data_IF_527457505208
#
_entry.id   IF_527457505208
#
_cell.length_a   1.000
_cell.length_b   1.000
_cell.length_c   1.000
_cell.angle_alpha   90.00
_cell.angle_beta   90.00
_cell.angle_gamma   90.00
#
_symmetry.space_group_name_H-M   'P 1'
#
loop_
_entity.id
_entity.type
_entity.pdbx_description
1 polymer ?
#
# COMPACT_ATOMS: atom_id res chain seq x y z
N UNK A 1 36.13 -47.50 -20.63
CA UNK A 1 37.39 -46.15 -20.14
C UNK A 1 36.03 -45.00 -19.67
N UNK A 2 35.30 -45.00 -20.41
CA UNK A 2 33.75 -44.30 -20.37
C UNK A 2 32.61 -44.24 -19.10
N UNK A 3 32.31 -45.56 -19.10
CA UNK A 3 31.47 -45.74 -17.85
C UNK A 3 32.00 -45.56 -16.89
N UNK A 4 33.55 -45.75 -15.98
CA UNK A 4 34.11 -45.05 -15.03
C UNK A 4 34.22 -43.26 -15.32
N UNK A 5 34.44 -42.77 -16.04
CA UNK A 5 34.18 -41.14 -16.09
C UNK A 5 32.86 -40.76 -15.52
N UNK A 6 31.94 -41.72 -16.37
CA UNK A 6 30.19 -41.17 -15.64
C UNK A 6 30.17 -41.35 -14.55
N UNK A 7 30.50 -42.15 -13.91
CA UNK A 7 30.72 -42.46 -12.57
C UNK A 7 31.09 -41.73 -11.64
N UNK A 8 32.50 -41.39 -11.87
CA UNK A 8 33.18 -40.38 -11.33
C UNK A 8 32.73 -38.97 -11.31
N UNK A 9 32.09 -38.32 -12.30
CA UNK A 9 31.42 -37.44 -12.89
C UNK A 9 30.03 -37.30 -11.75
N UNK A 10 29.18 -38.61 -11.74
CA UNK A 10 27.87 -38.59 -11.21
C UNK A 10 28.68 -38.34 -9.80
N UNK A 11 29.29 -38.95 -9.23
CA UNK A 11 29.53 -38.49 -7.60
C UNK A 11 30.36 -37.54 -7.21
N UNK A 12 31.34 -36.48 -8.20
CA UNK A 12 31.38 -35.13 -8.25
C UNK A 12 30.48 -34.23 -8.10
N UNK A 13 29.08 -34.25 -9.65
CA UNK A 13 28.25 -33.50 -9.18
C UNK A 13 27.30 -33.54 -7.72
N UNK A 14 27.28 -34.98 -7.45
CA UNK A 14 26.71 -35.11 -6.43
C UNK A 14 27.28 -34.57 -5.40
N UNK A 15 28.54 -34.80 -4.87
CA UNK A 15 28.67 -33.80 -4.14
C UNK A 15 29.17 -32.18 -4.26
N UNK A 16 28.90 -31.77 -5.16
CA UNK A 16 29.04 -30.48 -5.46
C UNK A 16 26.99 -29.92 -5.09
N UNK A 17 26.24 -30.80 -5.21
CA UNK A 17 25.20 -30.56 -5.38
C UNK A 17 25.29 -30.58 -3.14
N UNK A 18 25.32 -31.81 -2.72
CA UNK A 18 25.43 -31.53 -1.47
C UNK A 18 25.96 -30.97 -0.64
N UNK A 19 27.27 -29.96 -1.15
CA UNK A 19 28.10 -28.92 -0.34
C UNK A 19 26.96 -27.76 -0.84
N UNK A 20 26.39 -27.52 -1.52
CA UNK A 20 25.38 -26.38 -1.76
C UNK A 20 24.28 -26.48 -1.46
N UNK A 21 23.65 -27.94 -1.34
CA UNK A 21 22.46 -27.88 -0.35
C UNK A 21 22.75 -27.79 0.99
N UNK A 22 24.02 -28.08 1.78
CA UNK A 22 24.52 -27.78 2.85
C UNK A 22 24.82 -26.18 3.36
N UNK A 23 25.64 -25.74 2.43
CA UNK A 23 25.56 -24.26 2.51
C UNK A 23 24.90 -23.24 2.52
N UNK A 24 23.74 -23.81 1.39
CA UNK A 24 22.61 -23.41 1.58
C UNK A 24 21.70 -23.43 3.05
N UNK A 25 21.36 -24.68 3.56
CA UNK A 25 20.49 -25.13 4.38
C UNK A 25 21.44 -23.90 6.11
N UNK A 26 22.86 -24.39 5.72
CA UNK A 26 23.61 -23.20 7.24
C UNK A 26 23.41 -21.86 6.66
N UNK A 27 23.45 -21.50 5.67
CA UNK A 27 23.16 -19.77 5.27
C UNK A 27 21.65 -18.97 5.77
N UNK A 28 20.95 -20.52 5.29
CA UNK A 28 19.21 -19.87 5.74
C UNK A 28 19.11 -20.56 7.32
N UNK A 29 19.60 -20.76 8.21
CA UNK A 29 19.67 -21.04 9.50
C UNK A 29 20.42 -19.86 10.17
N UNK A 30 21.14 -19.82 10.00
CA UNK A 30 21.89 -18.46 10.38
C UNK A 30 21.23 -17.31 9.90
N UNK A 31 21.07 -17.34 8.53
CA UNK A 31 19.98 -15.83 8.87
C UNK A 31 18.90 -15.88 9.25
N UNK A 32 18.21 -16.93 9.90
CA UNK A 32 16.84 -16.92 10.07
C UNK A 32 17.29 -16.25 11.94
N UNK A 33 18.67 -17.22 12.10
CA UNK A 33 19.36 -16.54 13.48
C UNK A 33 19.10 -15.45 13.84
N UNK A 34 20.21 -14.71 13.00
CA UNK A 34 20.37 -13.33 12.59
C UNK A 34 18.77 -12.48 12.49
N UNK A 35 18.47 -12.75 12.22
CA UNK A 35 16.92 -12.48 11.57
C UNK A 35 16.55 -12.13 13.08
N UNK A 36 16.00 -13.54 13.07
CA UNK A 36 15.15 -13.61 14.53
C UNK A 36 16.00 -12.66 15.83
N UNK A 37 17.20 -12.68 15.88
CA UNK A 37 17.67 -11.98 16.89
C UNK A 37 17.83 -10.35 16.59
N UNK A 38 17.85 -10.38 15.34
CA UNK A 38 17.86 -8.15 15.06
C UNK A 38 16.11 -7.74 15.17
N UNK A 39 15.38 -8.43 15.09
CA UNK A 39 14.10 -8.09 15.21
C UNK A 39 13.46 -9.06 16.31
N UNK A 40 13.85 -8.55 17.06
CA UNK A 40 13.06 -8.83 18.45
C UNK A 40 13.27 -8.17 19.76
N UNK A 41 12.62 -8.11 20.16
CA UNK A 41 12.62 -7.31 21.39
C UNK A 41 11.89 -5.74 21.62
N UNK A 42 11.92 -5.04 22.81
CA UNK A 42 11.38 -4.06 22.38
C UNK A 42 11.08 -2.58 21.22
N UNK A 43 10.58 -2.14 20.92
CA UNK A 43 11.14 -0.75 19.88
C UNK A 43 10.05 0.42 21.12
N UNK A 44 10.71 1.43 20.75
CA UNK A 44 9.92 2.93 21.14
C UNK A 44 8.53 2.76 20.27
N UNK A 45 7.68 3.29 21.19
CA UNK A 45 6.19 3.72 20.90
C UNK A 45 5.98 5.19 20.71
N UNK A 46 6.96 6.13 20.15
CA UNK A 46 7.66 7.42 20.01
C UNK A 46 8.51 6.84 18.56
N UNK A 47 8.05 8.08 18.17
CA UNK A 47 8.67 8.70 16.72
C UNK A 47 10.05 9.15 16.36
N UNK A 48 10.97 8.67 15.76
CA UNK A 48 12.28 8.80 15.78
C UNK A 48 12.57 10.00 14.54
N UNK A 49 13.03 11.30 14.84
CA UNK A 49 13.16 11.75 13.41
C UNK A 49 14.38 12.02 12.90
N UNK A 50 14.96 11.43 11.83
CA UNK A 50 16.24 11.51 11.78
C UNK A 50 16.98 13.07 11.23
N UNK A 51 18.05 13.89 11.53
CA UNK A 51 18.35 15.07 11.34
C UNK A 51 18.51 15.14 9.52
N UNK A 52 18.40 14.16 9.23
CA UNK A 52 18.79 14.48 7.24
C UNK A 52 17.04 13.90 6.38
N UNK A 53 16.20 13.50 7.58
CA UNK A 53 14.95 13.06 6.81
C UNK A 53 14.51 14.32 5.79
N UNK A 54 14.30 15.90 6.87
CA UNK A 54 14.10 17.10 5.19
C UNK A 54 14.30 17.14 4.49
N UNK A 55 15.89 17.25 4.59
CA UNK A 55 16.75 16.78 3.20
C UNK A 55 16.43 16.05 1.84
N UNK A 56 16.52 14.67 2.24
CA UNK A 56 16.28 13.19 1.43
C UNK A 56 14.28 13.45 0.77
N UNK A 57 13.64 13.92 1.97
CA UNK A 57 12.04 14.40 1.66
C UNK A 57 12.48 15.34 0.26
N UNK A 58 13.06 16.72 0.29
CA UNK A 58 12.89 17.63 -0.94
C UNK A 58 13.58 16.71 -1.98
N UNK A 59 14.71 15.92 -1.96
CA UNK A 59 15.31 15.21 -2.86
C UNK A 59 14.11 14.44 -3.89
N UNK A 60 13.44 13.81 -2.91
CA UNK A 60 12.21 12.76 -3.10
C UNK A 60 11.07 13.28 -3.64
N UNK A 61 10.84 14.45 -3.41
CA UNK A 61 10.17 15.35 -4.33
C UNK A 61 10.33 16.08 -5.84
N UNK A 62 11.49 16.29 -5.89
CA UNK A 62 12.07 16.48 -7.10
C UNK A 62 12.59 15.46 -8.05
N UNK A 63 12.35 14.12 -7.41
CA UNK A 63 12.00 12.74 -8.52
C UNK A 63 10.97 12.65 -8.77
N UNK A 64 9.94 12.60 -7.81
CA UNK A 64 8.81 12.18 -7.86
C UNK A 64 7.94 13.07 -8.82
N UNK A 65 7.87 14.58 -8.88
CA UNK A 65 7.74 15.39 -9.90
C UNK A 65 8.47 15.35 -11.68
N UNK A 66 10.22 14.69 -11.72
CA UNK A 66 10.59 14.48 -12.83
C UNK A 66 10.14 13.16 -13.28
N UNK A 67 9.80 11.99 -12.26
CA UNK A 67 8.67 10.87 -13.10
C UNK A 67 7.15 11.03 -13.58
N UNK A 68 6.59 11.66 -12.93
CA UNK A 68 5.69 12.46 -13.34
C UNK A 68 5.46 13.12 -14.59
N UNK A 69 6.38 13.88 -14.93
CA UNK A 69 6.69 14.67 -16.29
C UNK A 69 7.39 13.17 -17.42
N UNK A 70 8.20 12.70 -16.85
CA UNK A 70 8.74 11.12 -17.96
C UNK A 70 7.98 10.67 -18.00
N UNK A 71 6.14 10.52 -17.86
CA UNK A 71 5.23 9.62 -17.93
C UNK A 71 4.32 10.56 -18.61
N UNK A 72 4.28 11.59 -18.45
CA UNK A 72 3.02 12.60 -18.98
C UNK A 72 2.49 11.83 -19.97
N UNK A 73 1.44 12.07 -20.74
CA UNK A 73 1.01 11.84 -22.17
C UNK A 73 0.94 13.31 -22.87
N UNK A 74 0.23 13.51 -23.82
CA UNK A 74 -0.17 14.98 -24.59
C UNK A 74 -1.19 15.13 -24.09
N UNK A 75 -1.84 14.39 -23.48
CA UNK A 75 -3.27 14.93 -22.50
C UNK A 75 -3.54 15.15 -21.39
N UNK A 76 -2.92 14.55 -20.21
CA UNK A 76 -2.72 14.99 -19.17
C UNK A 76 -1.83 14.76 -18.24
N UNK A 77 -1.49 14.79 -17.04
CA UNK A 77 -0.32 14.62 -16.47
C UNK A 77 -1.14 13.34 -15.00
N UNK A 78 -0.71 12.49 -15.01
CA UNK A 78 -1.00 11.19 -13.98
C UNK A 78 -0.44 11.24 -12.49
N UNK A 79 -0.90 10.38 -11.53
CA UNK A 79 0.07 10.54 -10.12
C UNK A 79 1.52 10.13 -10.75
N UNK A 80 2.47 10.20 -9.67
CA UNK A 80 3.71 9.42 -9.56
C UNK A 80 3.67 7.87 -9.40
N UNK A 81 2.47 7.54 -8.64
CA UNK A 81 2.35 6.13 -8.15
C UNK A 81 0.97 6.01 -8.12
N UNK A 82 0.02 4.81 -8.60
CA UNK A 82 -1.16 4.52 -8.96
C UNK A 82 -2.09 5.45 -9.86
N UNK A 83 -1.36 5.29 -11.03
CA UNK A 83 -1.97 6.57 -12.26
C UNK A 83 -3.20 5.88 -12.61
N UNK A 84 -2.92 4.64 -13.01
CA UNK A 84 -4.28 3.96 -13.83
C UNK A 84 -5.12 3.32 -12.58
N UNK A 85 -6.44 3.88 -12.55
CA UNK A 85 -7.57 3.42 -11.98
C UNK A 85 -8.53 2.55 -12.26
N UNK A 86 -8.75 1.41 -11.56
CA UNK A 86 -9.87 0.48 -12.31
C UNK A 86 -11.72 0.76 -11.71
N UNK A 87 -10.94 2.26 -10.82
CA UNK A 87 -12.91 2.94 -10.65
C UNK A 87 -12.63 3.41 -9.45
N UNK A 88 -13.37 4.55 -9.25
CA UNK A 88 -13.80 5.01 -7.92
C UNK A 88 -15.08 4.75 -7.67
N UNK A 89 -15.39 3.98 -6.65
CA UNK A 89 -16.86 3.95 -6.37
C UNK A 89 -17.54 4.65 -5.42
N UNK A 90 -18.47 4.54 -5.11
CA UNK A 90 -19.34 5.19 -3.43
C UNK A 90 -19.29 3.76 -2.62
N UNK A 91 -19.18 4.25 -1.63
CA UNK A 91 -19.00 3.00 -0.32
C UNK A 91 -19.39 3.40 0.53
N UNK A 92 -19.86 2.74 1.57
CA UNK A 92 -20.43 2.97 2.91
C UNK A 92 -19.67 2.58 3.56
N UNK A 93 -19.16 2.91 4.93
CA UNK A 93 -18.19 2.52 5.89
C UNK A 93 -19.16 2.83 7.41
N UNK A 94 -19.32 1.66 7.76
CA UNK A 94 -20.19 1.13 9.20
C UNK A 94 -19.57 0.80 10.25
N UNK A 95 -19.16 1.58 10.96
CA UNK A 95 -18.62 1.07 12.41
C UNK A 95 -19.03 0.16 13.36
N UNK A 96 -18.43 -0.76 13.81
CA UNK A 96 -18.96 -2.14 14.51
C UNK A 96 -19.96 -1.77 15.83
N UNK A 97 -20.89 -2.12 15.77
CA UNK A 97 -22.16 -1.49 17.26
C UNK A 97 -21.32 -2.16 18.25
N UNK A 98 -20.69 -3.04 18.36
CA UNK A 98 -19.49 -4.11 19.31
C UNK A 98 -17.86 -3.63 19.69
N UNK A 99 -17.85 -2.56 18.50
CA UNK A 99 -16.28 -1.97 18.81
C UNK A 99 -15.74 -1.87 20.18
N UNK A 100 -14.37 -2.60 21.01
CA UNK A 100 -13.91 -2.66 21.66
C UNK A 100 -14.05 -0.61 21.87
N UNK A 101 -14.02 -0.54 23.79
CA UNK A 101 -13.79 0.84 23.80
C UNK A 101 -12.43 1.92 23.79
N UNK A 102 -11.22 0.83 23.75
CA UNK A 102 -10.34 1.63 23.40
C UNK A 102 -9.87 1.48 22.04
N UNK A 103 -10.73 0.93 21.17
CA UNK A 103 -10.61 1.49 19.39
C UNK A 103 -11.82 2.49 19.06
N UNK A 104 -12.10 3.17 20.45
CA UNK A 104 -13.13 4.12 20.09
C UNK A 104 -12.67 5.45 20.02
N UNK A 105 -12.08 6.05 18.76
CA UNK A 105 -11.29 7.07 18.70
C UNK A 105 -11.77 8.08 17.25
N UNK A 106 -11.77 9.28 17.17
CA UNK A 106 -11.76 9.51 15.58
C UNK A 106 -12.80 9.09 15.01
N UNK A 107 -12.60 8.87 13.69
CA UNK A 107 -13.82 8.12 13.10
C UNK A 107 -14.55 6.90 13.46
N UNK A 108 -14.12 6.14 14.06
CA UNK A 108 -14.72 4.80 14.96
C UNK A 108 -15.23 5.34 16.10
N UNK A 109 -15.41 6.77 17.11
CA UNK A 109 -15.74 6.65 18.20
C UNK A 109 -17.10 6.30 18.69
N UNK A 110 -18.22 6.19 17.44
CA UNK A 110 -19.78 6.45 17.19
C UNK A 110 -19.84 4.80 16.92
N UNK A 111 -20.08 3.76 17.80
CA UNK A 111 -20.50 2.38 17.58
C UNK A 111 -21.82 2.56 16.73
N UNK A 112 -21.67 2.22 15.51
CA UNK A 112 -23.17 1.96 14.65
C UNK A 112 -23.12 3.06 13.75
N UNK A 113 -22.54 3.87 13.72
CA UNK A 113 -22.37 4.60 12.89
C UNK A 113 -22.09 4.80 11.63
N UNK A 114 -22.56 5.55 10.64
CA UNK A 114 -22.11 5.00 8.64
C UNK A 114 -21.78 6.24 8.56
N UNK A 115 -20.50 6.14 7.28
CA UNK A 115 -20.00 7.17 7.07
C UNK A 115 -19.97 6.68 5.60
N UNK A 116 -20.91 8.12 4.36
CA UNK A 116 -20.17 8.00 3.03
C UNK A 116 -18.87 7.82 3.00
N UNK A 117 -18.36 7.33 1.75
CA UNK A 117 -17.01 7.33 1.54
C UNK A 117 -17.00 7.25 -0.38
N UNK A 118 -15.77 7.52 -0.52
CA UNK A 118 -15.68 7.08 -2.25
C UNK A 118 -14.28 6.57 -1.83
N UNK A 119 -14.42 5.32 -2.48
CA UNK A 119 -13.23 4.37 -2.90
C UNK A 119 -13.03 3.91 -4.22
N UNK A 120 -11.25 4.28 -4.28
CA UNK A 120 -10.33 4.23 -5.60
C UNK A 120 -9.40 3.24 -5.61
N UNK A 121 -9.73 2.24 -6.74
CA UNK A 121 -8.69 1.06 -6.61
C UNK A 121 -7.83 1.23 -7.98
N UNK A 122 -6.74 1.08 -8.03
CA UNK A 122 -5.74 1.13 -8.75
C UNK A 122 -4.65 0.08 -8.86
N UNK A 123 -3.89 0.63 -10.20
CA UNK A 123 -2.88 -0.13 -10.55
C UNK A 123 -1.80 0.38 -9.55
N UNK A 124 -0.06 -0.14 -9.22
CA UNK A 124 0.35 0.71 -8.87
C UNK A 124 1.89 1.28 -9.14
N UNK A 125 1.93 1.17 -10.42
CA UNK A 125 2.47 1.98 -11.10
C UNK A 125 2.20 3.13 -11.64
N UNK A 126 3.83 4.26 -11.93
CA UNK A 126 3.30 5.74 -12.29
C UNK A 126 2.95 5.46 -13.48
N UNK A 127 2.56 4.57 -14.60
CA UNK A 127 2.15 4.68 -15.62
C UNK A 127 0.92 3.82 -16.31
N UNK A 128 0.10 4.10 -16.91
CA UNK A 128 -1.02 2.91 -17.44
C UNK A 128 -0.12 1.99 -18.28
N UNK A 129 -0.77 0.46 -17.74
CA UNK A 129 0.19 -0.67 -18.03
C UNK A 129 -0.81 -1.76 -18.18
N UNK A 130 -1.26 -2.96 -18.92
CA UNK A 130 -2.08 -3.94 -18.57
C UNK A 130 -2.12 -4.55 -17.35
N UNK A 131 -3.44 -4.48 -16.75
CA UNK A 131 -3.45 -5.13 -15.70
C UNK A 131 -2.87 -6.47 -15.15
N UNK A 132 -2.77 -7.38 -16.05
CA UNK A 132 -2.16 -8.74 -16.16
C UNK A 132 -0.62 -8.20 -15.90
N UNK A 133 0.18 -7.30 -16.39
CA UNK A 133 1.35 -7.29 -15.72
C UNK A 133 1.70 -7.20 -14.47
N UNK A 134 2.82 -7.98 -13.79
CA UNK A 134 2.84 -7.57 -12.38
C UNK A 134 3.36 -6.58 -12.09
N UNK A 135 2.05 -5.93 -10.55
CA UNK A 135 2.32 -4.76 -10.21
C UNK A 135 2.06 -4.97 -8.65
N UNK A 136 2.16 -3.92 -7.99
CA UNK A 136 1.38 -3.78 -6.93
C UNK A 136 -0.45 -3.22 -7.53
N UNK A 137 -1.52 -3.51 -6.36
CA UNK A 137 -2.75 -2.32 -6.50
C UNK A 137 -2.85 -1.95 -5.41
N UNK A 138 -3.57 -0.42 -5.34
CA UNK A 138 -3.93 0.43 -4.44
C UNK A 138 -5.57 0.44 -4.66
N UNK A 139 -5.66 0.76 -2.65
CA UNK A 139 -7.10 1.62 -2.48
C UNK A 139 -6.98 2.73 -1.49
N UNK A 140 -7.69 3.76 -2.06
CA UNK A 140 -7.81 4.86 -1.24
C UNK A 140 -9.13 5.16 -0.77
N UNK A 141 -9.86 5.07 0.62
CA UNK A 141 -10.99 5.18 1.09
C UNK A 141 -10.96 6.67 1.65
N UNK A 142 -11.93 7.35 0.82
CA UNK A 142 -12.32 8.99 1.25
C UNK A 142 -13.73 9.06 2.01
N UNK A 143 -13.48 9.26 3.50
CA UNK A 143 -14.55 9.10 3.90
C UNK A 143 -15.20 10.97 4.00
N UNK A 144 -16.53 10.91 3.64
CA UNK A 144 -17.09 12.21 3.46
C UNK A 144 -18.00 12.97 4.99
N UNK A 145 -17.85 14.05 5.01
CA UNK A 145 -18.73 14.65 5.91
C UNK A 145 -18.52 14.43 7.29
N UNK A 146 -17.10 14.09 7.70
CA UNK A 146 -16.06 13.86 8.72
C UNK A 146 -16.17 14.97 9.34
N UNK A 147 -16.93 15.31 10.54
CA UNK A 147 -16.46 16.65 11.43
C UNK A 147 -15.20 17.07 12.14
N UNK A 148 -14.45 17.87 12.66
CA UNK A 148 -13.56 18.19 13.42
C UNK A 148 -12.23 18.57 12.88
N UNK A 149 -11.38 19.50 13.61
CA UNK A 149 -10.40 19.75 13.32
C UNK A 149 -9.30 18.49 12.21
N UNK A 150 -8.66 19.15 10.91
CA UNK A 150 -7.82 18.32 10.13
C UNK A 150 -6.21 18.79 10.22
N UNK A 151 -5.26 17.29 10.17
CA UNK A 151 -4.25 17.69 10.18
C UNK A 151 -3.64 18.52 9.01
N UNK A 152 -4.14 18.56 8.53
CA UNK A 152 -3.64 19.77 7.10
C UNK A 152 -4.77 20.75 6.68
N UNK A 153 -4.47 21.96 7.16
CA UNK A 153 -5.47 23.41 6.69
C UNK A 153 -5.79 23.23 5.18
N UNK A 154 -6.10 22.58 4.76
CA UNK A 154 -7.06 22.80 3.02
C UNK A 154 -8.49 23.03 3.06
N UNK A 155 -8.88 24.05 2.55
CA UNK A 155 -10.68 24.20 2.45
C UNK A 155 -11.32 23.42 1.38
N UNK A 156 -10.38 22.46 1.02
CA UNK A 156 -10.98 21.85 0.32
C UNK A 156 -11.04 20.31 0.80
N UNK A 157 -10.44 19.99 2.23
CA UNK A 157 -10.31 18.74 2.65
C UNK A 157 -10.47 19.05 4.06
N UNK A 158 -11.42 20.13 4.86
CA UNK A 158 -11.80 19.65 5.51
C UNK A 158 -12.98 19.23 6.32
N UNK A 159 -13.57 18.14 5.69
CA UNK A 159 -14.79 17.37 5.73
C UNK A 159 -14.04 15.93 5.48
N UNK A 160 -13.53 15.48 5.53
CA UNK A 160 -12.56 14.15 4.99
C UNK A 160 -11.63 13.84 5.66
N UNK A 161 -11.82 11.96 5.61
CA UNK A 161 -10.84 11.44 6.47
C UNK A 161 -10.19 10.58 5.28
N UNK A 162 -9.57 10.61 5.01
CA UNK A 162 -8.63 9.47 4.06
C UNK A 162 -7.54 8.73 4.87
N UNK A 163 -7.86 7.23 4.20
CA UNK A 163 -7.36 6.06 3.95
C UNK A 163 -6.92 5.36 3.15
N UNK A 164 -5.03 5.14 2.95
CA UNK A 164 -4.27 4.95 1.73
C UNK A 164 -3.50 3.41 2.18
N UNK A 165 -3.95 2.48 1.22
CA UNK A 165 -3.11 0.92 1.26
C UNK A 165 -2.80 0.72 -0.26
N UNK A 166 -2.05 -0.50 0.16
CA UNK A 166 -1.45 -1.09 -1.18
C UNK A 166 -1.78 -2.59 -0.83
N UNK A 167 -2.05 -3.74 -1.53
CA UNK A 167 -1.83 -5.03 -1.32
C UNK A 167 -0.76 -5.47 -1.21
N UNK A 168 0.02 -4.79 -0.17
CA UNK A 168 1.18 -5.48 1.08
C UNK A 168 1.21 -5.23 2.07
N UNK A 169 1.37 -6.35 3.08
CA UNK A 169 1.37 -5.81 4.25
C UNK A 169 2.61 -4.85 4.90
N UNK A 170 3.93 -5.35 4.12
CA UNK A 170 4.88 -4.38 4.29
C UNK A 170 5.65 -3.57 3.00
N UNK A 171 6.22 -2.13 3.64
CA UNK A 171 6.90 -1.49 2.08
C UNK A 171 8.03 -2.34 1.93
N UNK A 172 8.17 -2.16 0.56
CA UNK A 172 9.81 -2.43 0.34
C UNK A 172 10.86 -1.73 0.81
N UNK A 173 10.86 -0.42 1.50
CA UNK A 173 12.09 -0.13 1.99
C UNK A 173 11.91 0.39 3.43
N UNK A 174 12.05 0.35 3.97
CA UNK A 174 12.60 0.62 5.85
C UNK A 174 12.64 2.31 6.10
N UNK A 175 12.75 2.87 5.17
CA UNK A 175 13.03 4.69 5.97
C UNK A 175 12.96 5.72 4.35
N UNK A 176 12.99 6.49 5.09
CA UNK A 176 12.94 7.81 3.87
C UNK A 176 14.62 7.61 2.96
N UNK A 177 15.35 7.91 4.31
CA UNK A 177 16.69 7.58 3.32
C UNK A 177 16.94 6.08 2.69
N UNK A 178 16.47 5.44 2.96
CA UNK A 178 16.49 4.23 1.82
C UNK A 178 15.32 4.29 0.44
N UNK A 179 14.10 4.87 0.66
CA UNK A 179 13.22 5.11 -0.28
C UNK A 179 13.67 6.87 -1.37
N UNK A 180 14.63 7.37 -0.87
CA UNK A 180 15.48 8.26 -1.32
C UNK A 180 16.55 7.78 -2.53
N UNK A 181 17.36 6.48 -1.98
CA UNK A 181 18.17 5.53 -2.67
C UNK A 181 17.32 5.03 -4.14
N UNK A 182 16.03 4.27 -3.04
CA UNK A 182 15.32 3.77 -4.08
C UNK A 182 14.72 4.60 -5.38
N UNK A 183 14.16 5.74 -4.92
CA UNK A 183 13.46 6.70 -5.67
C UNK A 183 14.23 7.21 -7.35
N UNK A 184 15.82 7.33 -6.44
CA UNK A 184 16.56 7.89 -7.51
C UNK A 184 17.20 7.27 -8.41
N UNK A 185 17.38 5.88 -8.22
CA UNK A 185 17.28 4.80 -8.84
C UNK A 185 16.29 4.58 -10.07
N UNK A 186 15.26 4.13 -9.85
CA UNK A 186 13.97 4.50 -10.22
C UNK A 186 13.83 5.77 -11.42
N UNK A 187 13.81 7.13 -10.71
CA UNK A 187 14.12 8.30 -11.77
C UNK A 187 15.00 8.37 -12.54
N UNK A 188 16.51 7.26 -12.35
CA UNK A 188 17.36 7.18 -13.75
C UNK A 188 17.36 6.11 -14.42
N UNK A 189 16.29 5.26 -14.01
CA UNK A 189 16.34 3.66 -14.61
C UNK A 189 16.85 2.75 -14.85
N UNK A 190 17.13 2.80 -12.93
CA UNK A 190 18.33 1.66 -12.39
C UNK A 190 17.42 0.60 -11.50
N UNK A 191 16.48 0.08 -11.88
CA UNK A 191 15.38 0.02 -10.91
C UNK A 191 15.62 -1.30 -10.10
N UNK A 192 16.85 -2.38 -10.10
CA UNK A 192 17.42 -3.26 -9.49
C UNK A 192 18.48 -2.71 -8.61
N UNK A 193 19.30 -1.85 -9.25
CA UNK A 193 20.65 -1.21 -8.92
C UNK A 193 20.56 -0.31 -7.57
N UNK A 194 19.23 0.01 -7.21
CA UNK A 194 18.63 0.47 -5.96
C UNK A 194 18.97 -0.54 -4.68
N UNK A 195 18.87 -2.01 -4.57
CA UNK A 195 19.02 -2.66 -3.93
C UNK A 195 21.02 -3.25 -3.88
N UNK A 196 21.80 -2.73 -4.74
CA UNK A 196 22.85 -3.12 -4.74
C UNK A 196 24.10 -1.80 -4.61
N UNK A 197 23.86 -0.89 -3.88
CA UNK A 197 24.36 0.76 -3.73
C UNK A 197 25.89 0.58 -3.97
N UNK A 198 26.66 -0.84 -4.28
CA UNK A 198 28.62 -0.73 -4.53
C UNK A 198 28.71 -2.33 -4.27
N UNK A 199 30.04 -2.27 -4.56
CA UNK A 199 30.43 -3.67 -4.36
C UNK A 199 30.79 -4.48 -3.27
N UNK A 200 30.43 -3.92 -2.06
CA UNK A 200 30.61 -4.34 -0.83
C UNK A 200 29.14 -5.13 -0.65
N UNK A 201 28.96 -6.15 -0.06
CA UNK A 201 27.86 -7.32 0.12
C UNK A 201 27.10 -7.25 1.47
N UNK A 202 27.77 -6.37 2.11
CA UNK A 202 27.06 -5.86 3.00
C UNK A 202 26.45 -4.79 3.13
N UNK A 203 26.43 -3.92 2.28
CA UNK A 203 25.79 -3.11 1.71
C UNK A 203 24.41 -3.52 1.12
N UNK A 204 24.00 -4.22 0.54
CA UNK A 204 22.91 -5.02 -0.79
C UNK A 204 22.16 -5.00 0.77
N UNK A 205 21.02 -4.80 -0.22
CA UNK A 205 19.45 -4.89 0.55
C UNK A 205 18.73 -5.95 0.16
N UNK A 206 19.01 -7.43 0.09
CA UNK A 206 18.70 -8.64 -0.32
C UNK A 206 17.01 -8.60 -0.06
N UNK A 207 16.90 -8.46 1.60
CA UNK A 207 15.31 -8.39 1.57
C UNK A 207 14.64 -7.87 1.66
N UNK A 208 15.13 -6.28 1.28
CA UNK A 208 14.01 -5.35 0.85
C UNK A 208 13.68 -5.47 -1.05
N UNK A 209 14.95 -6.22 -1.13
CA UNK A 209 14.75 -6.33 -2.83
C UNK A 209 13.76 -7.57 -3.02
N UNK A 210 13.35 -8.74 -1.79
CA UNK A 210 12.76 -9.44 -2.14
C UNK A 210 11.30 -9.31 -1.68
N UNK A 211 11.34 -8.34 -0.88
CA UNK A 211 10.40 -7.70 -0.31
C UNK A 211 9.31 -6.28 -1.25
N UNK A 212 10.21 -6.21 -2.34
CA UNK A 212 9.91 -5.51 -3.66
C UNK A 212 9.02 -6.23 -4.41
N UNK A 213 10.20 -7.55 -4.68
CA UNK A 213 9.85 -8.68 -5.80
C UNK A 213 8.01 -9.48 -5.37
N UNK A 214 7.67 -9.47 -4.23
CA UNK A 214 6.46 -10.00 -3.78
C UNK A 214 5.19 -9.13 -3.92
N UNK A 215 5.42 -7.77 -3.78
CA UNK A 215 4.83 -6.64 -3.69
C UNK A 215 4.59 -6.47 -5.12
N UNK A 216 5.48 -6.62 -6.56
CA UNK A 216 4.94 -7.17 -7.80
C UNK A 216 4.34 -8.18 -8.11
N UNK A 217 3.02 -8.76 -7.33
CA UNK A 217 2.38 -10.03 -7.63
C UNK A 217 1.66 -9.76 -9.03
N UNK A 218 1.23 -11.32 -9.48
CA UNK A 218 -0.19 -11.10 -9.80
C UNK A 218 -1.19 -10.84 -9.59
N UNK A 219 -1.92 -9.89 -10.68
CA UNK A 219 -3.20 -9.18 -10.59
C UNK A 219 -4.17 -10.50 -10.25
N UNK A 220 -5.01 -10.02 -8.97
CA UNK A 220 -6.01 -10.56 -8.57
C UNK A 220 -7.01 -10.74 -9.94
N UNK A 221 -8.28 -11.56 -9.50
CA UNK A 221 -8.93 -11.92 -10.61
C UNK A 221 -10.59 -10.35 -10.58
N UNK A 222 -10.70 -10.11 -9.11
CA UNK A 222 -10.96 -8.60 -9.00
C UNK A 222 -9.99 -7.69 -7.70
N UNK A 223 -10.18 -6.07 -8.28
CA UNK A 223 -9.48 -5.73 -7.09
C UNK A 223 -10.34 -5.76 -6.07
N UNK A 224 -11.15 -5.99 -5.78
CA UNK A 224 -12.62 -6.49 -4.92
C UNK A 224 -12.00 -7.59 -3.81
N UNK A 225 -11.37 -8.57 -4.49
CA UNK A 225 -10.52 -9.67 -4.08
C UNK A 225 -9.28 -9.90 -2.99
N UNK A 226 -8.48 -8.78 -2.96
CA UNK A 226 -7.58 -8.43 -2.76
C UNK A 226 -7.54 -7.92 -1.21
N UNK A 227 -6.60 -8.03 -0.32
CA UNK A 227 -6.22 -7.54 1.12
C UNK A 227 -5.26 -6.22 0.84
N UNK A 228 -5.55 -5.14 1.36
CA UNK A 228 -5.11 -3.75 1.69
C UNK A 228 -4.28 -3.60 3.13
N UNK A 229 -3.01 -2.76 3.28
CA UNK A 229 -2.67 -2.44 4.13
C UNK A 229 -1.96 -1.51 4.16
N UNK A 230 -2.40 -0.57 5.29
CA UNK A 230 -1.63 0.50 5.36
C UNK A 230 0.08 0.68 5.46
N UNK A 231 0.60 -0.54 5.25
CA UNK A 231 2.08 -0.36 5.16
C UNK A 231 2.58 0.04 6.66
N UNK A 232 2.41 1.41 6.75
CA UNK A 232 3.09 2.51 7.64
C UNK A 232 1.76 2.44 9.25
N UNK A 233 2.88 2.90 10.27
CA UNK A 233 1.73 2.64 11.07
C UNK A 233 1.37 4.29 11.49
N UNK A 234 -0.37 4.47 12.12
CA UNK A 234 -1.19 5.80 12.50
C UNK A 234 -1.25 5.73 14.00
N UNK A 235 -1.61 6.99 14.59
CA UNK A 235 -2.78 7.04 15.75
C UNK A 235 -4.08 6.47 15.85
N UNK A 236 -4.44 5.77 16.73
CA UNK A 236 -6.13 5.26 16.16
C UNK A 236 -6.30 6.02 18.44
N UNK A 237 -6.07 7.71 18.20
CA UNK A 237 -6.41 7.75 19.90
C UNK A 237 -4.51 7.52 20.42
N UNK A 238 -4.31 7.27 21.38
CA UNK A 238 -3.52 7.06 22.34
C UNK A 238 -2.73 5.86 21.42
N UNK A 239 -3.12 4.71 21.12
CA UNK A 239 -2.42 3.52 20.48
C UNK A 239 -2.09 4.22 19.05
N UNK A 240 -0.87 3.20 19.03
CA UNK A 240 -0.37 3.22 17.98
C UNK A 240 -1.11 1.51 16.76
N UNK A 241 -1.22 2.08 15.33
CA UNK A 241 -2.11 1.10 15.17
C UNK A 241 -1.20 0.86 13.43
N UNK A 242 -1.39 -0.31 13.15
CA UNK A 242 -1.91 -0.63 11.47
C UNK A 242 -3.06 -1.32 11.22
N UNK A 243 -3.64 -0.60 9.81
CA UNK A 243 -5.00 -1.26 9.68
C UNK A 243 -4.37 -1.70 8.71
N UNK A 244 -5.51 -2.66 8.24
CA UNK A 244 -5.77 -3.55 6.61
C UNK A 244 -7.20 -3.21 6.41
N UNK A 245 -7.62 -3.76 5.06
CA UNK A 245 -9.14 -3.96 4.47
C UNK A 245 -8.94 -5.36 3.72
N UNK A 246 -9.93 -6.07 4.24
CA UNK A 246 -9.58 -7.81 3.78
C UNK A 246 -11.41 -7.75 3.13
N UNK A 247 -11.50 -8.53 2.25
CA UNK A 247 -12.73 -8.76 1.65
C UNK A 247 -13.67 -9.54 2.59
N UNK A 248 -14.87 -9.08 2.99
CA UNK A 248 -15.53 -10.03 3.92
C UNK A 248 -16.86 -10.47 3.00
N UNK A 249 -16.41 -11.60 2.36
CA UNK A 249 -18.00 -12.53 1.57
C UNK A 249 -18.73 -12.67 2.25
N UNK A 250 -18.52 -12.88 3.97
CA UNK A 250 -20.25 -13.32 4.61
C UNK A 250 -20.76 -12.17 5.04
N UNK A 251 -20.41 -10.97 4.37
CA UNK A 251 -21.32 -9.80 5.04
C UNK A 251 -22.08 -9.12 3.63
N UNK A 252 -21.92 -10.19 2.78
CA UNK A 252 -22.78 -9.85 1.48
C UNK A 252 -22.82 -10.82 0.55
N UNK A 253 -23.73 -10.75 0.01
CA UNK A 253 -24.81 -11.80 -0.89
C UNK A 253 -23.23 -12.92 -2.02
N UNK A 254 -23.43 -13.99 -1.61
CA UNK A 254 -22.57 -14.86 -2.76
C UNK A 254 -22.43 -14.35 -3.94
N UNK A 255 -21.32 -14.16 -4.69
CA UNK A 255 -21.22 -13.65 -5.65
C UNK A 255 -19.94 -14.87 -6.61
N UNK A 256 -20.32 -15.00 -7.52
CA UNK A 256 -19.03 -15.86 -8.72
C UNK A 256 -18.57 -15.11 -9.63
N UNK A 257 -17.59 -14.19 -9.82
CA UNK A 257 -17.26 -13.65 -10.88
C UNK A 257 -17.05 -14.10 -12.21
N UNK A 258 -17.69 -13.96 -13.08
CA UNK A 258 -17.59 -14.37 -14.40
C UNK A 258 -16.01 -14.93 -14.68
N UNK A 259 -15.55 -15.61 -16.16
CA UNK A 259 -14.37 -16.03 -16.37
C UNK A 259 -13.89 -14.91 -17.13
N UNK A 260 -12.64 -13.96 -16.43
CA UNK A 260 -11.78 -12.83 -17.01
C UNK A 260 -11.20 -13.02 -18.31
N UNK A 261 -11.04 -12.28 -19.43
CA UNK A 261 -10.15 -12.22 -20.61
C UNK A 261 -9.10 -11.31 -19.66
N UNK A 262 -8.08 -11.96 -19.28
CA UNK A 262 -7.22 -11.48 -18.54
C UNK A 262 -5.72 -10.50 -19.49
N UNK A 263 -6.24 -10.99 -20.81
CA UNK A 263 -5.13 -10.43 -22.13
C UNK A 263 -6.13 -9.28 -22.27
N UNK A 264 -7.01 -8.78 -21.90
CA UNK A 264 -7.80 -7.28 -21.97
C UNK A 264 -6.89 -6.48 -21.30
N UNK A 265 -6.38 -5.36 -21.47
CA UNK A 265 -5.86 -4.71 -20.89
C UNK A 265 -6.18 -4.01 -19.16
N UNK A 266 -7.76 -3.79 -19.62
CA UNK A 266 -8.78 -3.08 -18.16
C UNK A 266 -9.43 -4.25 -17.91
N UNK A 267 -9.23 -5.55 -17.52
CA UNK A 267 -9.62 -6.15 -17.42
C UNK A 267 -10.21 -6.56 -15.77
N UNK A 268 -9.33 -5.64 -14.76
CA UNK A 268 -9.65 -5.21 -13.55
C UNK A 268 -10.91 -4.40 -13.46
N UNK A 269 -11.19 -3.30 -14.05
CA UNK A 269 -12.13 -2.78 -14.40
C UNK A 269 -12.97 -3.27 -14.82
N UNK A 270 -13.00 -3.98 -15.82
CA UNK A 270 -13.81 -5.20 -16.47
C UNK A 270 -14.55 -5.59 -15.48
N UNK A 271 -13.71 -6.65 -14.55
CA UNK A 271 -14.39 -7.46 -13.40
C UNK A 271 -15.29 -6.79 -12.44
N UNK A 272 -15.04 -5.35 -12.07
CA UNK A 272 -15.32 -4.26 -11.11
C UNK A 272 -16.84 -3.81 -11.55
N UNK A 273 -16.87 -3.80 -13.18
CA UNK A 273 -17.77 -3.50 -13.59
C UNK A 273 -19.05 -4.62 -13.69
N UNK A 274 -18.39 -5.59 -14.27
CA UNK A 274 -19.39 -7.12 -14.30
C UNK A 274 -20.26 -7.09 -12.98
N UNK A 275 -19.19 -6.63 -11.62
CA UNK A 275 -19.72 -7.11 -10.26
C UNK A 275 -20.93 -6.02 -9.88
N UNK A 276 -20.25 -5.14 -9.70
CA UNK A 276 -21.02 -3.66 -9.34
C UNK A 276 -22.14 -2.98 -10.48
N UNK A 277 -22.06 -2.70 -11.75
CA UNK A 277 -22.83 -2.35 -12.41
C UNK A 277 -23.72 -3.35 -13.27
N UNK A 278 -22.88 -4.38 -13.86
CA UNK A 278 -24.31 -5.42 -14.64
C UNK A 278 -24.87 -6.37 -13.54
N UNK A 279 -24.53 -7.03 -12.68
CA UNK A 279 -25.00 -8.33 -12.10
C UNK A 279 -25.62 -7.61 -10.98
N UNK A 280 -25.27 -6.29 -10.93
CA UNK A 280 -25.62 -5.36 -9.51
C UNK A 280 -25.52 -6.25 -8.02
N UNK A 281 -24.35 -6.85 -7.84
CA UNK A 281 -23.65 -7.31 -6.55
C UNK A 281 -22.88 -6.44 -5.67
N UNK A 282 -23.30 -6.32 -4.55
CA UNK A 282 -22.64 -5.51 -3.39
C UNK A 282 -21.13 -6.10 -3.48
N UNK A 283 -19.90 -5.73 -2.71
CA UNK A 283 -18.51 -6.32 -2.80
C UNK A 283 -19.06 -5.71 -0.81
N UNK A 284 -18.04 -6.58 -0.31
CA UNK A 284 -17.86 -6.09 1.39
C UNK A 284 -16.85 -6.48 1.34
N UNK A 285 -15.94 -5.70 2.54
CA UNK A 285 -14.96 -5.78 3.38
C UNK A 285 -15.15 -5.45 4.41
N UNK A 286 -14.19 -6.07 5.38
CA UNK A 286 -14.05 -5.73 7.16
C UNK A 286 -12.86 -4.89 7.05
N UNK A 287 -12.79 -3.96 7.46
CA UNK A 287 -11.62 -2.97 7.75
C UNK A 287 -11.41 -2.99 9.44
N UNK A 288 -9.97 -3.42 9.43
CA UNK A 288 -9.80 -4.27 10.63
C UNK A 288 -8.59 -3.00 10.86
N UNK A 289 -7.70 -3.28 12.45
CA UNK A 289 -7.02 -2.32 13.30
C UNK A 289 -6.18 -3.64 13.51
N UNK A 290 -4.43 -3.55 14.31
CA UNK A 290 -3.43 -3.80 15.01
C UNK A 290 -3.14 -3.17 15.85
N UNK A 291 -3.33 -3.14 17.17
CA UNK A 291 -2.47 -2.20 18.02
C UNK A 291 -0.83 -2.34 17.60
N UNK A 292 -0.13 -1.60 17.74
CA UNK A 292 1.40 -1.66 18.70
C UNK A 292 1.40 -2.56 19.94
N UNK A 293 2.48 -3.33 19.98
CA UNK A 293 2.79 -4.04 21.71
C UNK A 293 3.59 -3.52 21.42
N UNK A 294 5.00 -2.82 22.64
CA UNK A 294 5.89 -2.41 22.36
C UNK A 294 7.00 -2.67 23.05
N UNK A 295 6.52 -4.15 23.55
CA UNK A 295 7.55 -4.85 24.36
C UNK A 295 7.92 -6.08 22.72
N UNK A 296 7.37 -6.16 21.83
CA UNK A 296 7.23 -6.88 20.69
C UNK A 296 8.54 -5.66 19.88
N UNK A 297 9.33 -6.60 18.39
CA UNK A 297 9.11 -5.99 17.85
C UNK A 297 8.36 -5.45 16.69
N UNK A 298 7.89 -4.29 16.76
CA UNK A 298 6.85 -3.28 15.94
C UNK A 298 7.00 -1.99 15.99
N UNK A 299 8.22 -1.93 15.11
CA UNK A 299 8.63 -0.71 15.03
C UNK A 299 7.80 0.32 14.41
N UNK A 300 8.36 1.76 14.43
CA UNK A 300 6.99 2.50 13.84
C UNK A 300 7.81 2.90 12.83
N UNK A 301 9.32 2.99 12.73
CA UNK A 301 10.19 3.86 11.73
C UNK A 301 10.34 2.48 10.61
N UNK A 302 10.72 1.73 10.93
CA UNK A 302 10.98 0.75 10.29
C UNK A 302 9.27 0.00 9.36
N UNK A 303 9.34 0.40 7.99
CA UNK A 303 7.82 0.05 7.38
C UNK A 303 8.75 -1.41 6.39
N UNK A 304 9.15 -1.73 6.61
CA UNK A 304 9.22 -3.20 5.96
C UNK A 304 9.39 -4.43 7.12
N UNK A 305 8.83 -4.21 8.05
CA UNK A 305 8.66 -5.32 9.29
C UNK A 305 7.04 -5.40 9.60
N UNK A 306 6.68 -6.72 9.07
CA UNK A 306 5.58 -6.69 9.34
C UNK A 306 5.29 -7.15 10.54
N UNK A 307 4.08 -6.70 11.65
CA UNK A 307 3.69 -6.97 13.25
C UNK A 307 3.18 -7.92 13.15
N UNK A 308 3.49 -8.51 14.24
CA UNK A 308 3.44 -10.40 14.09
C UNK A 308 1.75 -10.03 14.71
N UNK A 309 0.69 -11.33 14.05
CA UNK A 309 -0.29 -11.12 14.11
C UNK A 309 -0.41 -12.29 15.50
N UNK A 310 0.43 -13.11 16.00
CA UNK A 310 0.44 -14.25 16.87
C UNK A 310 0.72 -13.04 18.56
N UNK A 311 0.99 -12.19 18.32
CA UNK A 311 1.54 -11.20 19.27
C UNK A 311 0.16 -10.02 19.75
N UNK A 312 -0.31 -9.68 18.57
CA UNK A 312 -1.09 -8.69 18.39
C UNK A 312 -1.88 -8.85 16.58
N UNK A 313 -3.19 -9.48 17.38
CA UNK A 313 -4.40 -9.80 16.35
C UNK A 313 -4.85 -8.59 15.46
N UNK A 314 -5.36 -8.74 14.26
CA UNK A 314 -6.21 -7.90 13.86
C UNK A 314 -7.65 -7.93 14.56
N UNK A 315 -8.08 -6.60 14.80
CA UNK A 315 -9.34 -6.38 15.06
C UNK A 315 -10.33 -5.77 14.07
N UNK A 316 -11.33 -6.17 13.90
CA UNK A 316 -12.52 -5.39 12.83
C UNK A 316 -12.89 -4.43 13.47
N UNK A 317 -13.14 -3.13 13.25
CA UNK A 317 -13.32 -1.69 13.69
C UNK A 317 -14.34 -1.34 13.08
N UNK A 318 -14.75 -1.57 12.13
CA UNK A 318 -15.86 -1.81 10.72
C UNK A 318 -15.89 -2.34 9.17
N UNK A 319 -17.06 -2.03 9.02
CA UNK A 319 -17.77 -3.11 7.64
C UNK A 319 -17.72 -1.91 6.73
N UNK A 320 -17.31 -2.37 5.28
CA UNK A 320 -17.66 -1.65 3.94
C UNK A 320 -18.25 -2.29 3.09
N UNK A 321 -19.13 -1.68 2.60
CA UNK A 321 -19.71 -2.14 1.58
C UNK A 321 -19.95 -1.34 0.23
N UNK A 322 -19.63 -1.65 -0.92
CA UNK A 322 -19.58 -1.43 -1.86
C UNK A 322 -21.33 -1.77 -2.75
N UNK A 323 -22.42 -0.51 -2.89
CA UNK A 323 -23.29 -1.22 -3.01
C UNK A 323 -23.41 -0.81 -5.04
N UNK A 324 -24.25 -1.76 -5.62
CA UNK A 324 -24.68 -1.70 -7.00
C UNK A 324 -24.60 0.07 -7.32
N UNK A 325 -23.59 -0.10 -8.17
CA UNK A 325 -24.00 1.36 -9.38
C UNK A 325 -22.87 1.54 -10.43
N UNK A 326 -23.44 2.36 -11.24
CA UNK A 326 -22.65 2.64 -12.36
C UNK A 326 -21.56 3.78 -11.48
N UNK A 327 -20.54 3.75 -11.99
CA UNK A 327 -19.24 4.07 -11.86
C UNK A 327 -18.55 4.85 -12.91
N UNK A 328 -18.66 3.86 -14.38
CA UNK A 328 -17.37 4.43 -15.39
C UNK A 328 -18.06 5.38 -16.36
N UNK A 329 -18.75 6.69 -15.71
CA UNK A 329 -19.25 7.33 -17.25
C UNK A 329 -17.52 8.11 -17.06
N UNK A 330 -17.57 8.90 -18.33
CA UNK A 330 -16.77 10.27 -18.55
C UNK A 330 -16.50 11.00 -17.22
N UNK A 331 -17.70 11.63 -16.90
CA UNK A 331 -17.69 12.65 -15.67
C UNK A 331 -17.17 12.11 -14.37
N UNK A 332 -17.21 11.02 -14.02
CA UNK A 332 -16.71 10.07 -12.78
C UNK A 332 -15.67 9.58 -12.84
N UNK A 333 -15.15 9.54 -14.24
CA UNK A 333 -13.87 9.14 -14.21
C UNK A 333 -12.81 10.67 -13.94
N UNK A 334 -13.22 11.85 -14.93
CA UNK A 334 -12.54 12.91 -14.76
C UNK A 334 -12.48 13.26 -12.94
N UNK A 335 -13.83 13.10 -12.63
CA UNK A 335 -13.99 13.34 -11.28
C UNK A 335 -12.89 12.49 -10.10
N UNK A 336 -12.54 11.14 -10.54
CA UNK A 336 -11.87 10.89 -9.87
C UNK A 336 -10.72 11.24 -10.09
N UNK A 337 -10.00 11.05 -11.22
CA UNK A 337 -8.66 11.54 -11.68
C UNK A 337 -8.41 13.14 -10.78
N UNK A 338 -9.04 13.97 -10.38
CA UNK A 338 -8.79 15.19 -10.31
C UNK A 338 -8.89 14.63 -8.07
N UNK A 339 -9.58 13.88 -7.85
CA UNK A 339 -9.44 13.53 -6.43
C UNK A 339 -8.29 13.88 -5.92
N UNK A 340 -8.05 14.64 -4.95
CA UNK A 340 -6.60 14.18 -4.38
C UNK A 340 -6.92 13.28 -3.00
N UNK A 341 -5.95 12.35 -2.65
CA UNK A 341 -5.77 11.56 -1.18
C UNK A 341 -4.12 11.86 -0.63
N UNK A 342 -4.62 12.12 0.76
CA UNK A 342 -3.46 12.02 1.71
C UNK A 342 -4.10 11.55 2.64
N UNK A 343 -2.83 10.06 3.38
CA UNK A 343 -3.04 9.93 4.35
C UNK A 343 -3.46 11.24 5.36
N UNK A 344 -2.87 12.61 5.20
CA UNK A 344 -3.00 13.25 6.81
C UNK A 344 -3.87 14.47 6.15
N UNK A 345 -4.97 14.11 5.38
CA UNK A 345 -6.41 14.55 5.33
C UNK A 345 -7.17 13.71 6.33
N UNK A 346 -6.61 13.45 8.04
CA UNK A 346 -7.17 12.64 8.79
C UNK A 346 -7.59 14.03 10.17
N UNK A 347 -8.43 13.67 10.83
CA UNK A 347 -8.64 13.25 12.12
C UNK A 347 -6.89 13.57 13.16
N UNK A 348 -6.76 14.02 14.06
CA UNK A 348 -5.39 14.27 15.42
C UNK A 348 -5.39 12.82 15.10
N UNK A 349 -6.70 12.23 16.03
CA UNK A 349 -6.64 10.88 17.02
C UNK A 349 -6.46 9.61 15.59
N UNK A 350 -6.36 10.23 14.28
CA UNK A 350 -5.59 8.81 13.37
C UNK A 350 -4.80 9.80 12.72
N UNK A 351 -3.52 10.62 13.13
CA UNK A 351 -2.39 10.84 12.76
C UNK A 351 -1.77 9.42 12.24
N UNK A 352 -1.06 10.32 11.26
CA UNK A 352 0.19 8.88 9.85
C UNK A 352 1.15 9.25 11.34
N UNK A 353 1.97 8.53 11.72
CA UNK A 353 2.74 8.71 12.31
C UNK A 353 4.57 7.61 11.44
N UNK A 354 5.74 7.82 11.64
CA UNK A 354 6.69 7.23 11.22
C UNK A 354 7.10 8.14 9.99
N UNK A 355 8.34 7.88 9.29
CA UNK A 355 9.23 8.40 8.43
C UNK A 355 8.53 8.81 7.17
N UNK A 356 8.16 7.24 6.87
CA UNK A 356 7.52 7.21 5.77
C UNK A 356 6.03 8.28 5.32
N UNK A 357 5.47 8.14 6.74
CA UNK A 357 4.33 8.57 6.66
C UNK A 357 4.46 9.85 6.59
N UNK A 358 5.37 10.64 7.32
CA UNK A 358 5.86 12.02 7.47
C UNK A 358 6.46 12.80 5.80
N UNK A 359 7.14 11.73 4.89
CA UNK A 359 7.14 11.86 3.51
C UNK A 359 6.13 11.88 3.28
N UNK A 360 5.43 10.72 2.97
CA UNK A 360 3.94 10.94 2.17
C UNK A 360 2.82 12.60 2.21
N UNK A 361 3.27 13.20 3.50
CA UNK A 361 2.80 14.11 3.33
C UNK A 361 2.99 15.37 2.34
N UNK A 362 4.17 15.30 2.67
CA UNK A 362 4.88 16.60 1.17
C UNK A 362 5.25 16.19 0.11
N UNK A 363 4.99 14.81 0.02
CA UNK A 363 5.04 14.26 -1.74
C UNK A 363 3.77 14.16 -1.93
N UNK A 364 2.51 13.82 -1.61
CA UNK A 364 1.14 13.76 -2.27
C UNK A 364 0.95 15.17 -2.09
N UNK A 365 1.20 15.69 -1.36
CA UNK A 365 0.77 17.40 -1.42
C UNK A 365 1.53 18.11 -2.72
N UNK A 366 2.90 17.89 -3.29
CA UNK A 366 3.61 18.35 -4.16
C UNK A 366 2.93 17.69 -5.61
N UNK A 367 2.94 16.61 -5.22
CA UNK A 367 2.15 15.68 -6.38
C UNK A 367 1.32 16.61 -6.98
N UNK A 368 0.24 16.32 -6.55
CA UNK A 368 -0.89 16.92 -6.21
C UNK A 368 -1.15 18.20 -6.91
N UNK A 369 -0.74 19.04 -6.40
CA UNK A 369 -0.60 20.51 -6.43
C UNK A 369 -0.08 20.91 -8.14
N UNK A 370 1.41 20.18 -8.31
CA UNK A 370 1.58 19.84 -9.39
C UNK A 370 0.95 19.37 -10.88
N UNK A 371 0.14 18.17 -10.50
CA UNK A 371 -0.88 17.48 -11.29
C UNK A 371 -1.97 18.71 -11.76
N UNK A 372 -2.50 19.37 -10.63
CA UNK A 372 -3.69 19.92 -10.84
C UNK A 372 -3.31 21.17 -11.59
N UNK A 373 -2.17 21.72 -11.20
CA UNK A 373 -1.85 23.42 -12.11
C UNK A 373 -1.53 22.70 -13.79
N UNK A 374 -1.32 21.58 -13.84
CA UNK A 374 -0.64 21.24 -15.08
C UNK A 374 -2.09 20.74 -16.07
N UNK A 375 -3.07 20.66 -15.09
CA UNK A 375 -4.14 19.37 -16.23
C UNK A 375 -5.14 20.66 -16.13
N UNK A 376 -4.72 21.73 -15.57
CA UNK A 376 -5.73 23.28 -15.46
C UNK A 376 -7.82 22.63 -14.51
N UNK A 377 -7.17 22.06 -13.68
CA UNK A 377 -8.00 21.04 -12.63
C UNK A 377 -7.85 21.82 -11.31
N UNK A 378 -8.89 21.84 -10.47
CA UNK A 378 -8.82 21.75 -9.30
C UNK A 378 -9.59 20.62 -8.46
N UNK A 379 -9.19 20.37 -7.01
CA UNK A 379 -8.97 19.65 -6.29
C UNK A 379 -10.80 19.42 -6.24
N UNK A 380 -11.14 18.19 -6.76
CA UNK A 380 -12.59 17.71 -7.03
C UNK A 380 -13.28 17.55 -5.39
N UNK A 381 -14.31 17.76 -5.10
CA UNK A 381 -15.02 16.92 -4.65
C UNK A 381 -16.20 16.37 -4.77
N UNK A 382 -16.25 15.19 -4.95
CA UNK A 382 -16.85 14.10 -5.71
C UNK A 382 -18.23 14.12 -5.41
N UNK A 383 -19.25 14.06 -6.72
CA UNK A 383 -20.51 14.13 -6.68
C UNK A 383 -20.98 13.07 -5.93
#
# INVERSE_FOLDING_TARGET
MLKRLWLWLGRLLGKLLLILVVVGLGGWLIGKAYYGWKFSGPVPSEEVIPPDEAAHTRAIIEDAVRIVEQHRDNTRVLRDAHAKAHGCVKAEVRVLPDIASDLRAGVFAEPGRTWQAVMRLSNGNAYPQFDSARDARGMAIKLLDVPGEKLMKSPAHQSEQDFVMFNHPVFFVRDVAQYRQNFNAQANGQKVGAFFPGWDPRTWEIRHLFIALQTLAPAPDSPVNATYSSISPYKLGEANIKYRVIPDPQSCPPYTLPEQNTALPNFLRGALYQQLSLDRVPACFAFQVQKQNPQHYMPIEDTSVEWDESVSPFVTVARITLPPQDFDSREQNLACDNLSFNPWHALPEHRPIGGINRLRKAVYEAVSAYRHERNDATDATWP
#
